data_IF_137935765430
#
_entry.id   IF_137935765430
#
_cell.length_a   1.000
_cell.length_b   1.000
_cell.length_c   1.000
_cell.angle_alpha   90.00
_cell.angle_beta   90.00
_cell.angle_gamma   90.00
#
_symmetry.space_group_name_H-M   'P 1'
#
loop_
_entity.id
_entity.type
_entity.pdbx_description
1 polymer ?
#
# COMPACT_ATOMS: atom_id res chain seq x y z
N UNK A 1 -14.72 12.07 10.33
CA UNK A 1 -13.78 13.24 9.98
C UNK A 1 -14.67 14.62 9.10
N UNK A 2 -15.26 15.72 10.53
CA UNK A 2 -16.22 16.10 10.54
C UNK A 2 -15.26 17.66 8.82
N UNK A 3 -14.37 17.95 8.89
CA UNK A 3 -13.64 18.55 7.71
C UNK A 3 -14.40 18.10 6.30
N UNK A 4 -14.35 16.82 6.44
CA UNK A 4 -14.85 16.20 5.22
C UNK A 4 -16.80 16.11 4.76
N UNK A 5 -17.22 16.48 5.58
CA UNK A 5 -18.76 16.54 5.66
C UNK A 5 -19.04 17.18 3.83
N UNK A 6 -18.07 17.94 3.50
CA UNK A 6 -18.97 18.92 2.16
C UNK A 6 -18.00 19.06 1.07
N UNK A 7 -16.86 17.43 1.59
CA UNK A 7 -16.31 17.14 0.15
C UNK A 7 -16.79 16.71 -1.18
N UNK A 8 -16.41 17.46 -2.12
CA UNK A 8 -16.94 17.45 -3.60
C UNK A 8 -15.77 16.93 -4.42
N UNK A 9 -16.57 16.38 -5.83
CA UNK A 9 -16.36 15.45 -6.69
C UNK A 9 -15.68 16.71 -7.30
N UNK A 10 -14.49 16.49 -8.23
CA UNK A 10 -13.55 17.11 -9.52
C UNK A 10 -15.05 17.42 -10.42
N UNK A 11 -14.67 18.87 -11.20
CA UNK A 11 -15.41 19.19 -12.27
C UNK A 11 -14.96 19.80 -13.09
N UNK A 12 -13.65 20.85 -12.95
CA UNK A 12 -12.76 21.57 -13.37
C UNK A 12 -12.45 22.28 -13.03
N UNK A 13 -11.28 23.04 -13.34
CA UNK A 13 -10.20 24.33 -12.45
C UNK A 13 -8.78 23.60 -12.04
N UNK A 14 -8.35 24.59 -11.38
CA UNK A 14 -7.19 24.15 -10.78
C UNK A 14 -6.58 24.70 -9.48
N UNK A 15 -5.84 24.21 -8.43
CA UNK A 15 -5.80 24.14 -7.37
C UNK A 15 -5.24 26.25 -7.56
N UNK A 16 -5.94 27.16 -6.55
CA UNK A 16 -6.90 26.56 -5.55
C UNK A 16 -8.15 26.74 -5.50
N UNK A 17 -8.31 26.85 -6.78
CA UNK A 17 -10.07 27.26 -7.32
C UNK A 17 -10.39 26.07 -8.29
N UNK A 18 -10.77 25.13 -7.48
CA UNK A 18 -12.06 23.92 -8.20
C UNK A 18 -13.33 24.34 -8.21
N UNK A 19 -14.01 23.79 -9.03
CA UNK A 19 -15.65 23.78 -9.46
C UNK A 19 -15.67 22.38 -9.24
N UNK A 20 -16.77 21.95 -8.22
CA UNK A 20 -17.09 20.60 -7.94
C UNK A 20 -18.54 20.14 -7.78
N UNK A 21 -18.90 19.13 -7.94
CA UNK A 21 -20.41 18.35 -7.96
C UNK A 21 -20.69 17.47 -6.72
N UNK A 22 -21.64 17.64 -5.81
CA UNK A 22 -21.79 16.13 -4.86
C UNK A 22 -21.01 15.18 -5.21
N UNK A 23 -21.20 14.07 -4.56
CA UNK A 23 -20.64 12.80 -4.39
C UNK A 23 -21.86 12.30 -4.29
N UNK A 24 -22.10 11.14 -5.57
CA UNK A 24 -23.85 10.62 -5.47
C UNK A 24 -23.54 9.50 -4.32
N UNK A 25 -22.38 9.33 -3.50
CA UNK A 25 -22.64 8.51 -2.29
C UNK A 25 -21.70 9.23 -1.50
N UNK A 26 -22.31 9.16 -0.15
CA UNK A 26 -21.14 9.94 0.75
C UNK A 26 -19.74 8.76 1.29
N UNK A 27 -18.53 8.84 1.33
CA UNK A 27 -17.08 8.18 1.24
C UNK A 27 -17.73 7.08 2.62
N UNK A 28 -17.21 5.83 2.66
CA UNK A 28 -17.72 4.63 4.11
C UNK A 28 -16.07 4.63 4.53
N UNK A 29 -15.96 3.84 5.59
CA UNK A 29 -14.42 3.41 5.78
C UNK A 29 -14.49 2.41 4.99
N UNK A 30 -14.73 1.90 4.86
CA UNK A 30 -15.01 0.40 3.18
C UNK A 30 -14.09 0.85 2.14
N UNK A 31 -14.88 2.06 1.75
CA UNK A 31 -13.83 3.13 0.10
C UNK A 31 -12.57 3.30 0.69
N UNK A 32 -12.30 3.68 2.05
CA UNK A 32 -11.27 3.60 2.36
C UNK A 32 -9.99 2.75 2.09
N UNK A 33 -10.27 1.32 2.77
CA UNK A 33 -9.75 -0.31 3.01
C UNK A 33 -9.78 -0.63 1.25
N UNK A 34 -10.33 -0.04 0.18
CA UNK A 34 -10.51 -0.87 -0.44
C UNK A 34 -9.74 0.24 -1.94
N UNK A 35 -9.23 0.97 -1.60
CA UNK A 35 -8.94 2.22 -2.65
C UNK A 35 -10.64 2.93 -3.50
N UNK A 36 -11.70 2.87 -3.11
CA UNK A 36 -12.31 3.41 -3.80
C UNK A 36 -13.10 4.88 -3.49
N UNK A 37 -12.30 5.23 -2.37
CA UNK A 37 -12.78 6.75 -1.88
C UNK A 37 -12.83 7.57 -2.73
N UNK A 38 -12.30 7.62 -4.05
CA UNK A 38 -12.00 8.89 -4.80
C UNK A 38 -10.90 9.88 -4.37
N UNK A 39 -10.00 9.61 -3.23
CA UNK A 39 -8.54 9.60 -3.06
C UNK A 39 -7.66 9.34 -3.99
N UNK A 40 -6.06 9.98 -4.13
CA UNK A 40 -5.42 9.76 -5.09
C UNK A 40 -3.90 10.04 -4.19
N UNK A 41 -3.17 10.01 -5.54
CA UNK A 41 -1.57 10.28 -4.93
C UNK A 41 -0.68 11.76 -5.57
N UNK A 42 -0.41 12.18 -5.64
CA UNK A 42 0.18 13.32 -6.43
C UNK A 42 1.30 12.78 -7.31
N UNK A 43 2.02 11.26 -7.23
CA UNK A 43 2.63 10.50 -8.46
C UNK A 43 1.64 10.29 -9.28
N UNK A 44 0.46 10.09 -9.87
CA UNK A 44 -0.19 9.44 -10.64
C UNK A 44 -0.16 10.08 -11.73
N UNK A 45 0.12 12.03 -11.85
CA UNK A 45 0.49 12.88 -12.89
C UNK A 45 -0.81 12.93 -14.43
N UNK A 46 -1.90 12.39 -13.62
CA UNK A 46 -3.58 12.35 -14.51
C UNK A 46 -4.12 13.97 -14.92
N UNK A 47 -3.86 14.39 -13.84
CA UNK A 47 -4.80 15.86 -13.56
C UNK A 47 -4.80 16.88 -12.71
N UNK A 48 -5.64 17.74 -12.71
CA UNK A 48 -5.70 18.86 -12.13
C UNK A 48 -5.76 18.41 -10.20
N UNK A 49 -6.28 17.32 -10.09
CA UNK A 49 -6.56 17.24 -8.31
C UNK A 49 -5.25 16.44 -8.29
N UNK A 50 -4.65 15.45 -8.52
CA UNK A 50 -3.19 15.12 -8.24
C UNK A 50 -2.01 15.78 -8.40
N UNK A 51 -2.55 17.00 -8.95
CA UNK A 51 -1.44 18.17 -8.95
C UNK A 51 -1.55 18.95 -7.78
N UNK A 52 -3.06 19.32 -7.40
CA UNK A 52 -2.82 19.62 -6.20
C UNK A 52 -2.04 19.14 -4.73
N UNK A 53 -2.57 17.72 -5.34
CA UNK A 53 -1.41 16.90 -3.91
C UNK A 53 -0.29 16.89 -4.21
N UNK A 54 0.43 17.07 -5.59
CA UNK A 54 1.87 17.47 -5.69
C UNK A 54 2.26 18.77 -4.74
N UNK A 55 1.59 19.85 -5.17
CA UNK A 55 1.88 21.36 -4.62
C UNK A 55 1.83 21.34 -3.56
N UNK A 56 0.98 20.15 -2.47
CA UNK A 56 0.95 20.29 -1.01
C UNK A 56 1.39 19.40 -0.27
N UNK A 57 2.45 18.30 -1.59
CA UNK A 57 3.06 17.26 -0.54
C UNK A 57 2.49 16.11 -0.21
N UNK A 58 0.99 16.39 -0.32
CA UNK A 58 0.47 15.51 0.13
C UNK A 58 0.83 13.98 -0.34
N UNK A 59 1.25 12.85 0.43
CA UNK A 59 1.38 11.24 0.17
C UNK A 59 2.38 11.33 -0.65
N UNK A 60 3.51 12.38 -0.25
CA UNK A 60 5.19 12.50 -0.69
C UNK A 60 6.42 11.40 0.07
N UNK A 61 7.29 11.18 -0.57
CA UNK A 61 7.67 10.18 0.35
C UNK A 61 8.42 11.32 1.87
N UNK A 62 8.68 12.34 1.26
CA UNK A 62 9.22 13.01 2.52
C UNK A 62 8.19 14.04 2.76
N UNK A 63 7.38 13.37 3.65
CA UNK A 63 6.16 13.95 4.41
C UNK A 63 6.34 15.06 5.20
N UNK A 64 5.94 15.96 5.19
CA UNK A 64 5.92 17.37 6.28
C UNK A 64 4.38 17.35 6.64
N UNK A 65 4.63 17.65 7.97
CA UNK A 65 3.35 17.60 8.91
C UNK A 65 3.06 16.40 9.59
N UNK A 66 1.83 16.01 10.06
CA UNK A 66 1.55 15.02 10.75
C UNK A 66 0.21 14.67 9.75
N UNK A 67 -0.27 13.50 10.04
CA UNK A 67 -1.42 12.66 10.04
C UNK A 67 -3.04 13.52 10.11
N UNK A 68 -2.91 14.21 11.24
CA UNK A 68 -4.02 15.28 11.41
C UNK A 68 -3.47 16.91 10.52
N UNK A 69 -2.67 17.12 9.92
CA UNK A 69 -2.50 18.15 9.24
C UNK A 69 -2.83 17.90 7.84
N UNK A 70 -2.32 16.62 7.12
CA UNK A 70 -2.92 16.06 6.07
C UNK A 70 -4.38 16.23 5.85
N UNK A 71 -5.63 15.39 6.67
CA UNK A 71 -6.55 15.55 6.61
C UNK A 71 -7.12 17.26 6.16
N UNK A 72 -6.37 17.86 7.30
CA UNK A 72 -6.82 19.05 6.89
C UNK A 72 -6.63 19.81 5.76
N UNK A 73 -5.61 19.24 5.08
CA UNK A 73 -5.11 20.07 3.97
C UNK A 73 -5.80 18.89 2.66
N UNK A 74 -6.52 17.68 2.93
CA UNK A 74 -7.40 16.81 2.10
C UNK A 74 -8.84 17.66 1.96
N UNK A 75 -9.05 17.98 3.12
CA UNK A 75 -10.08 19.33 2.79
C UNK A 75 -10.56 19.51 1.84
N UNK A 76 -9.36 20.49 1.75
CA UNK A 76 -9.14 21.25 0.08
C UNK A 76 -9.63 21.23 -0.98
N UNK A 77 -9.42 20.12 -1.24
CA UNK A 77 -9.11 19.34 -2.26
C UNK A 77 -10.26 18.45 -2.40
N UNK A 78 -10.91 18.53 -3.85
CA UNK A 78 -12.28 17.61 -4.67
C UNK A 78 -11.36 15.73 -4.42
N UNK A 79 -12.65 14.82 -4.25
CA UNK A 79 -12.39 13.65 -5.15
C UNK A 79 -12.42 13.51 -6.53
N UNK A 80 -11.28 12.69 -6.71
CA UNK A 80 -11.06 12.31 -7.84
C UNK A 80 -12.61 12.25 -8.97
N UNK A 81 -13.22 11.09 -8.22
CA UNK A 81 -14.54 10.58 -8.54
C UNK A 81 -15.69 10.50 -7.42
N UNK A 82 -16.80 9.83 -7.75
CA UNK A 82 -17.57 9.59 -6.25
C UNK A 82 -17.04 8.62 -5.38
N UNK A 83 -17.02 8.34 -4.48
CA UNK A 83 -16.46 7.11 -3.65
C UNK A 83 -17.76 5.92 -4.24
N UNK A 84 -16.85 4.42 -4.21
CA UNK A 84 -17.57 3.80 -5.17
C UNK A 84 -17.63 3.20 -5.98
N UNK A 85 -16.95 4.08 -7.43
CA UNK A 85 -17.11 4.85 -8.49
C UNK A 85 -15.92 3.91 -9.09
N UNK A 86 -14.99 4.17 -9.23
CA UNK A 86 -13.52 3.24 -9.44
C UNK A 86 -12.90 2.68 -8.72
N UNK A 87 -12.04 1.97 -9.06
CA UNK A 87 -10.32 1.99 -7.85
C UNK A 87 -9.57 3.07 -8.74
N UNK A 88 -8.66 3.70 -7.02
CA UNK A 88 -7.16 4.48 -7.25
C UNK A 88 -6.79 4.53 -6.45
N UNK A 89 -5.49 3.68 -5.96
CA UNK A 89 -4.69 3.68 -5.28
C UNK A 89 -4.21 5.17 -5.40
N UNK A 90 -4.55 5.64 -3.67
CA UNK A 90 -4.62 6.19 -2.60
C UNK A 90 -3.80 6.73 -1.31
N UNK A 91 -3.93 7.76 -1.30
CA UNK A 91 -3.55 8.52 0.60
C UNK A 91 -4.34 7.53 1.20
N UNK A 92 -5.49 6.66 1.36
CA UNK A 92 -6.42 6.26 1.56
C UNK A 92 -5.87 5.21 2.59
N UNK A 93 -4.97 4.82 2.79
CA UNK A 93 -4.13 3.55 3.62
C UNK A 93 -3.68 4.91 5.25
N UNK A 94 -3.04 6.14 4.68
CA UNK A 94 -2.75 6.89 4.87
C UNK A 94 -3.95 7.70 5.90
N UNK A 95 -5.52 7.90 5.73
CA UNK A 95 -6.40 7.99 6.27
C UNK A 95 -6.97 7.06 7.65
N UNK A 96 -6.67 5.88 6.99
CA UNK A 96 -6.83 4.27 7.46
C UNK A 96 -6.17 5.22 9.48
N UNK A 97 -4.95 4.96 8.98
CA UNK A 97 -3.84 5.13 9.79
C UNK A 97 -4.49 6.65 11.02
N UNK A 98 -5.02 7.48 10.96
CA UNK A 98 -5.40 8.77 11.08
C UNK A 98 -6.72 8.22 11.69
N UNK A 99 -7.95 7.65 11.22
CA UNK A 99 -9.00 6.70 11.91
C UNK A 99 -8.17 6.25 12.98
N UNK A 100 -7.43 5.33 12.87
CA UNK A 100 -7.41 4.25 13.78
C UNK A 100 -6.53 4.43 14.93
N UNK A 101 -5.80 5.87 15.29
CA UNK A 101 -5.48 6.72 15.93
C UNK A 101 -6.56 7.69 16.98
N UNK A 102 -7.71 7.89 15.65
CA UNK A 102 -8.51 9.20 16.59
C UNK A 102 -9.54 8.02 17.21
N UNK A 103 -10.35 6.95 16.52
CA UNK A 103 -10.98 5.54 17.27
C UNK A 103 -10.17 5.07 18.63
N UNK A 104 -8.94 4.76 18.72
CA UNK A 104 -8.06 4.40 19.41
C UNK A 104 -8.29 5.14 20.55
N UNK A 105 -7.86 6.31 20.89
CA UNK A 105 -7.36 7.22 21.70
C UNK A 105 -5.55 7.10 21.89
N UNK A 106 -5.39 6.47 21.06
CA UNK A 106 -3.70 5.89 20.52
C UNK A 106 -3.45 6.68 19.28
N UNK A 107 -1.81 7.37 19.46
CA UNK A 107 -0.87 7.48 18.74
C UNK A 107 -0.85 6.24 17.60
N UNK A 108 -0.93 6.16 15.92
CA UNK A 108 -1.11 5.26 15.32
C UNK A 108 0.01 4.21 15.57
N UNK A 109 1.40 4.65 15.33
CA UNK A 109 2.54 3.60 15.91
C UNK A 109 1.89 2.98 17.38
N UNK A 110 1.75 3.69 17.92
CA UNK A 110 1.94 2.69 19.35
C UNK A 110 0.52 1.73 19.45
N UNK A 111 -0.42 1.66 18.45
CA UNK A 111 -1.17 1.28 18.53
C UNK A 111 -0.91 -0.17 17.86
N UNK A 112 -0.27 0.17 16.67
CA UNK A 112 0.42 -0.81 16.37
C UNK A 112 2.12 -1.70 16.99
N UNK A 113 2.51 -0.96 17.76
CA UNK A 113 3.11 -1.81 18.26
C UNK A 113 2.37 -2.54 19.48
N UNK A 114 1.77 -2.11 19.81
CA UNK A 114 0.84 -2.70 20.88
C UNK A 114 0.27 -3.64 20.64
N UNK A 115 -1.08 -3.69 19.70
CA UNK A 115 -1.75 -4.48 19.30
C UNK A 115 -1.09 -5.46 17.93
N UNK A 116 -0.18 -5.43 17.74
CA UNK A 116 0.41 -6.13 16.47
C UNK A 116 1.87 -6.55 16.35
N UNK A 117 3.05 -5.82 16.60
CA UNK A 117 4.39 -5.66 16.74
C UNK A 117 4.94 -6.88 18.03
N UNK A 118 4.40 -5.75 19.53
CA UNK A 118 4.53 -6.52 20.43
C UNK A 118 4.57 -8.20 20.90
N UNK A 119 2.93 -8.37 20.76
CA UNK A 119 2.11 -9.44 20.58
C UNK A 119 2.99 -10.59 19.76
N UNK A 120 3.22 -10.61 18.81
CA UNK A 120 3.95 -11.18 17.14
C UNK A 120 5.32 -11.22 17.71
N UNK A 121 6.01 -10.46 18.62
CA UNK A 121 7.73 -10.21 18.90
C UNK A 121 8.23 -9.65 17.36
N UNK A 122 7.61 -8.97 16.76
CA UNK A 122 8.26 -8.38 15.48
C UNK A 122 9.16 -7.26 16.39
N UNK A 123 10.67 -7.46 16.73
CA UNK A 123 11.00 -6.39 17.43
C UNK A 123 12.11 -5.51 16.44
N UNK A 124 12.47 -6.14 15.23
CA UNK A 124 12.72 -5.29 14.46
C UNK A 124 11.84 -4.59 13.04
N UNK A 125 10.48 -4.06 13.34
CA UNK A 125 9.24 -3.50 13.09
C UNK A 125 9.05 -2.31 13.68
N UNK A 126 8.96 -0.82 12.85
CA UNK A 126 8.63 0.55 13.06
C UNK A 126 8.78 1.29 12.34
N UNK A 127 8.78 2.38 12.47
CA UNK A 127 8.67 3.83 11.67
C UNK A 127 10.09 4.04 11.52
N UNK A 128 10.87 4.12 12.20
CA UNK A 128 12.58 4.51 12.57
C UNK A 128 13.07 3.10 12.65
N UNK A 129 14.40 3.20 12.69
CA UNK A 129 15.91 2.20 12.87
C UNK A 129 16.19 2.55 14.20
N UNK A 130 16.88 2.07 15.37
CA UNK A 130 16.83 2.54 16.44
C UNK A 130 18.29 2.73 16.16
N UNK A 131 19.53 3.66 16.66
CA UNK A 131 21.13 3.98 16.43
C UNK A 131 21.71 2.31 16.81
N UNK A 132 21.28 1.71 17.54
CA UNK A 132 22.10 0.21 17.85
C UNK A 132 22.12 -0.72 16.41
N UNK A 133 20.52 -0.64 15.96
CA UNK A 133 20.54 -1.12 14.66
C UNK A 133 21.15 -0.76 13.32
N UNK A 134 21.04 0.72 13.05
CA UNK A 134 21.32 1.74 12.20
C UNK A 134 22.45 0.76 11.45
N UNK A 135 23.30 -0.06 11.59
CA UNK A 135 24.47 -1.14 10.62
C UNK A 135 23.40 -2.11 9.52
N UNK A 136 22.45 -2.09 9.97
CA UNK A 136 21.30 -3.21 9.41
C UNK A 136 20.27 -2.50 8.43
N UNK A 137 20.02 -1.00 8.39
CA UNK A 137 19.53 -0.40 7.48
C UNK A 137 19.85 -0.92 5.88
N UNK A 138 18.87 -0.90 4.94
CA UNK A 138 19.61 -1.43 3.44
C UNK A 138 19.46 -0.10 2.89
N UNK A 139 20.74 0.41 2.17
CA UNK A 139 20.59 1.30 0.81
C UNK A 139 19.80 0.97 0.04
N UNK A 140 18.77 2.35 -0.61
CA UNK A 140 17.62 2.27 -1.46
C UNK A 140 18.53 2.80 -2.63
N UNK A 141 18.07 2.26 -3.56
CA UNK A 141 18.97 2.71 -5.19
C UNK A 141 17.59 3.04 -5.71
N UNK A 142 18.04 3.54 -7.28
CA UNK A 142 17.00 4.19 -7.89
C UNK A 142 16.98 3.84 -9.62
N UNK A 143 16.82 3.27 -10.24
CA UNK A 143 16.55 3.03 -11.45
C UNK A 143 16.42 4.10 -12.20
N UNK A 144 16.12 4.96 -11.96
CA UNK A 144 15.68 6.52 -12.66
C UNK A 144 16.68 7.36 -12.85
N UNK A 145 16.74 7.90 -13.80
CA UNK A 145 17.86 9.09 -13.51
C UNK A 145 17.33 10.56 -13.27
N UNK A 146 16.09 10.41 -12.99
CA UNK A 146 15.48 12.06 -12.92
C UNK A 146 14.58 11.21 -11.07
N UNK A 147 15.18 10.48 -10.64
CA UNK A 147 14.25 10.30 -9.06
C UNK A 147 13.40 9.76 -9.12
N UNK A 148 13.52 9.04 -7.40
CA UNK A 148 12.80 8.09 -7.01
C UNK A 148 11.40 7.83 -7.40
N UNK A 149 10.48 8.65 -7.74
CA UNK A 149 8.85 8.16 -8.13
C UNK A 149 8.55 8.54 -9.23
N UNK A 150 9.58 8.66 -10.69
CA UNK A 150 8.44 8.31 -11.91
C UNK A 150 8.40 7.40 -12.35
N UNK A 151 7.02 6.71 -12.13
CA UNK A 151 6.75 5.39 -12.89
C UNK A 151 6.65 4.77 -14.31
N UNK A 152 7.19 6.30 -15.08
CA UNK A 152 7.17 6.07 -16.19
C UNK A 152 8.29 5.62 -16.88
N UNK A 153 9.49 5.84 -16.30
CA UNK A 153 10.85 5.98 -16.69
C UNK A 153 11.48 4.97 -16.95
N UNK A 154 11.35 4.44 -18.32
CA UNK A 154 12.19 3.41 -19.10
C UNK A 154 13.26 3.07 -19.62
N UNK A 155 14.45 4.24 -19.49
CA UNK A 155 15.51 4.84 -19.53
C UNK A 155 16.28 3.66 -18.63
N UNK A 156 16.64 1.95 -19.54
CA UNK A 156 17.48 1.45 -18.37
C UNK A 156 18.81 1.32 -18.86
N UNK A 157 19.75 2.82 -19.78
CA UNK A 157 21.16 2.56 -20.12
C UNK A 157 21.75 3.76 -18.92
N UNK A 158 21.66 3.60 -17.57
CA UNK A 158 21.75 4.46 -16.41
C UNK A 158 21.75 3.19 -15.44
N UNK A 159 22.84 2.96 -15.04
CA UNK A 159 23.14 1.93 -13.66
C UNK A 159 22.07 2.55 -12.93
N UNK A 160 22.04 1.64 -11.88
CA UNK A 160 21.24 2.19 -10.45
C UNK A 160 22.30 3.26 -9.60
N UNK A 161 21.05 4.69 -9.40
CA UNK A 161 21.80 5.45 -8.58
C UNK A 161 21.71 5.18 -6.79
N UNK A 162 21.89 5.87 -5.91
CA UNK A 162 21.98 5.78 -4.78
C UNK A 162 21.45 6.65 -4.04
N UNK A 163 19.45 6.31 -3.77
CA UNK A 163 18.77 7.12 -3.37
C UNK A 163 18.39 7.81 -2.00
N UNK A 164 18.98 6.41 -1.22
CA UNK A 164 19.10 6.69 0.37
C UNK A 164 20.06 6.05 0.58
N UNK A 165 21.20 7.12 1.49
CA UNK A 165 22.43 6.21 2.08
C UNK A 165 21.81 6.05 3.36
N UNK A 166 22.22 4.77 3.58
CA UNK A 166 21.57 4.07 5.12
C UNK A 166 22.80 4.99 6.38
N UNK A 167 23.49 5.39 5.79
CA UNK A 167 24.43 5.65 7.22
C UNK A 167 23.65 7.18 7.22
N UNK A 168 22.88 8.10 6.40
CA UNK A 168 22.36 9.89 6.97
C UNK A 168 20.71 9.25 6.56
N UNK A 169 20.31 8.36 6.40
CA UNK A 169 18.68 8.01 5.93
C UNK A 169 17.83 8.78 6.95
N UNK A 170 16.57 9.38 6.75
CA UNK A 170 16.20 9.76 7.72
C UNK A 170 15.32 9.13 8.26
N UNK A 171 15.07 7.81 7.91
CA UNK A 171 14.72 6.54 8.69
C UNK A 171 15.63 6.33 9.88
N UNK A 172 16.78 7.09 9.82
CA UNK A 172 17.26 6.77 11.36
C UNK A 172 16.55 7.61 12.98
N UNK A 173 15.53 8.35 12.34
CA UNK A 173 15.36 9.59 13.24
C UNK A 173 13.68 9.12 13.23
N UNK A 174 12.88 9.33 14.04
CA UNK A 174 11.39 8.83 14.13
C UNK A 174 11.05 9.77 12.95
N UNK A 175 10.27 9.88 12.70
CA UNK A 175 9.38 10.49 11.62
C UNK A 175 8.32 11.63 12.61
N UNK A 176 8.25 12.71 11.88
CA UNK A 176 6.71 13.29 12.52
C UNK A 176 5.65 12.80 11.44
N UNK A 177 5.48 12.38 10.29
CA UNK A 177 4.57 11.64 9.88
C UNK A 177 4.50 10.35 9.77
N UNK A 178 3.47 9.74 10.94
CA UNK A 178 3.18 8.53 10.80
C UNK A 178 2.22 7.90 9.51
N UNK A 179 3.20 7.43 8.97
CA UNK A 179 1.97 6.72 7.43
C UNK A 179 1.34 5.46 7.67
N UNK A 180 0.53 6.14 7.33
CA UNK A 180 -0.28 4.60 6.86
C UNK A 180 -0.25 3.71 5.82
N UNK A 181 0.17 4.67 4.60
CA UNK A 181 0.12 4.43 3.20
C UNK A 181 1.66 3.64 3.26
N UNK A 182 2.56 3.49 3.89
CA UNK A 182 4.22 3.31 3.98
C UNK A 182 5.53 4.18 5.13
N UNK A 183 6.57 4.14 5.29
CA UNK A 183 7.43 3.85 6.51
C UNK A 183 7.65 3.15 7.46
N UNK A 184 7.13 2.39 7.51
CA UNK A 184 7.76 0.89 8.30
C UNK A 184 9.21 0.22 8.00
N UNK A 185 9.89 0.20 8.52
CA UNK A 185 11.29 -0.34 8.77
C UNK A 185 10.81 -1.76 8.96
N UNK A 186 11.20 -2.76 8.61
CA UNK A 186 11.05 -3.94 8.75
C UNK A 186 11.98 -4.94 8.60
N UNK A 187 12.11 -6.36 8.84
CA UNK A 187 12.81 -7.37 8.85
C UNK A 187 12.24 -9.04 7.76
N UNK A 188 12.64 -9.67 6.67
CA UNK A 188 11.85 -10.92 6.39
C UNK A 188 11.35 -11.54 7.67
N UNK A 189 12.43 -11.53 8.67
CA UNK A 189 11.46 -12.25 9.41
C UNK A 189 10.55 -11.63 10.38
N UNK A 190 10.66 -10.68 11.10
CA UNK A 190 9.47 -10.06 10.94
C UNK A 190 8.26 -9.72 10.86
N UNK A 191 8.25 -9.84 9.46
CA UNK A 191 7.31 -9.96 8.56
C UNK A 191 6.77 -11.07 8.13
N UNK A 192 7.28 -12.19 8.18
CA UNK A 192 7.25 -13.75 7.60
C UNK A 192 6.49 -14.21 9.18
N UNK A 193 6.37 -13.32 10.47
CA UNK A 193 5.87 -14.03 11.57
C UNK A 193 4.77 -13.06 11.59
N UNK A 194 4.41 -11.84 10.94
CA UNK A 194 3.03 -11.53 10.67
C UNK A 194 2.15 -12.68 9.77
N UNK A 195 2.74 -12.66 8.12
CA UNK A 195 2.47 -13.39 7.31
C UNK A 195 1.58 -14.82 7.56
N UNK A 196 2.61 -15.61 8.43
CA UNK A 196 1.94 -16.75 9.16
C UNK A 196 1.15 -16.46 10.45
N UNK A 197 0.48 -15.76 10.97
CA UNK A 197 -0.42 -14.85 11.46
C UNK A 197 -1.35 -15.11 10.64
N UNK A 198 -1.54 -14.44 9.84
CA UNK A 198 -2.65 -14.25 8.49
C UNK A 198 -2.67 -15.55 8.37
N UNK A 199 -1.73 -16.71 7.73
CA UNK A 199 -2.01 -17.77 7.10
C UNK A 199 -2.82 -18.49 8.40
N UNK A 200 -2.30 -18.82 9.14
CA UNK A 200 -2.87 -19.46 10.07
C UNK A 200 -4.26 -19.02 10.88
N UNK A 201 -5.23 -18.29 9.74
CA UNK A 201 -6.32 -17.70 10.68
C UNK A 201 -6.25 -16.63 11.29
N UNK A 202 -5.22 -15.67 11.24
CA UNK A 202 -5.13 -14.47 12.28
C UNK A 202 -4.46 -14.76 13.44
N UNK A 203 -3.75 -15.96 13.53
CA UNK A 203 -3.37 -16.32 15.37
C UNK A 203 -2.06 -16.65 14.88
N UNK A 204 -0.85 -16.63 15.85
CA UNK A 204 0.03 -17.45 15.82
C UNK A 204 0.54 -17.50 17.19
N UNK A 205 1.05 -18.93 17.77
CA UNK A 205 1.56 -18.95 18.98
C UNK A 205 0.92 -18.71 20.08
N UNK A 206 -0.62 -18.59 19.82
CA UNK A 206 -1.30 -18.35 21.03
C UNK A 206 -1.94 -17.00 20.78
N UNK A 207 -1.16 -15.90 20.30
CA UNK A 207 -1.55 -14.58 20.03
C UNK A 207 -2.66 -14.44 18.70
N UNK A 208 -4.01 -13.75 19.58
CA UNK A 208 -4.97 -13.78 18.06
C UNK A 208 -4.89 -12.25 17.77
N UNK A 209 -4.50 -11.93 16.36
CA UNK A 209 -4.66 -10.77 15.65
C UNK A 209 -6.36 -10.24 15.58
N UNK A 210 -6.91 -11.25 14.81
CA UNK A 210 -8.10 -10.81 14.02
C UNK A 210 -8.52 -12.38 14.45
N UNK A 211 -10.43 -12.57 14.04
CA UNK A 211 -10.79 -14.26 13.70
C UNK A 211 -10.62 -14.55 12.68
N UNK A 212 -10.73 -15.57 12.04
CA UNK A 212 -10.76 -16.34 10.69
C UNK A 212 -11.86 -15.95 10.08
N UNK A 213 -13.07 -15.63 10.46
CA UNK A 213 -14.42 -14.99 9.60
C UNK A 213 -13.86 -13.50 8.90
N UNK A 214 -13.59 -12.54 10.00
CA UNK A 214 -13.20 -11.42 9.72
C UNK A 214 -11.82 -11.48 8.28
N UNK A 215 -10.72 -12.17 8.67
CA UNK A 215 -9.53 -12.19 7.59
C UNK A 215 -10.31 -13.01 6.43
N UNK A 216 -11.18 -13.91 6.40
CA UNK A 216 -11.89 -14.35 5.11
C UNK A 216 -12.49 -13.16 4.29
N UNK A 217 -13.41 -12.31 5.23
CA UNK A 217 -13.82 -10.91 4.48
C UNK A 217 -12.56 -10.03 4.22
N UNK A 218 -11.64 -10.27 4.88
CA UNK A 218 -10.64 -8.81 4.36
C UNK A 218 -9.88 -9.26 3.10
N UNK A 219 -9.62 -10.83 2.62
CA UNK A 219 -9.18 -11.25 1.72
C UNK A 219 -10.13 -11.72 0.41
N UNK A 220 -11.14 -11.35 1.00
CA UNK A 220 -12.48 -11.52 -0.68
C UNK A 220 -12.09 -10.12 -1.23
N UNK A 221 -12.75 -10.38 -2.40
CA UNK A 221 -13.15 -9.16 -3.60
C UNK A 221 -13.56 -8.52 -2.97
N UNK A 222 -13.35 -7.27 -2.69
CA UNK A 222 -14.46 -5.90 -1.98
C UNK A 222 -14.81 -5.12 -3.50
N UNK A 223 -14.38 -5.40 -4.20
CA UNK A 223 -14.69 -4.26 -5.82
C UNK A 223 -16.10 -4.12 -5.97
N UNK A 224 -16.76 -3.02 -6.31
CA UNK A 224 -18.57 -2.62 -6.29
C UNK A 224 -18.21 -3.71 -7.84
N UNK A 225 -19.53 -4.39 -7.84
CA UNK A 225 -19.97 -5.33 -9.16
C UNK A 225 -19.18 -6.71 -8.79
N UNK A 226 -18.06 -6.80 -8.12
CA UNK A 226 -17.53 -7.96 -8.41
C UNK A 226 -16.42 -8.28 -9.10
N UNK A 227 -16.04 -7.00 -9.49
CA UNK A 227 -15.11 -6.88 -11.00
C UNK A 227 -14.12 -6.63 -10.75
N UNK A 228 -13.14 -6.88 -11.88
CA UNK A 228 -11.08 -7.17 -10.89
C UNK A 228 -10.73 -5.49 -11.19
N UNK A 229 -9.61 -5.54 -10.63
CA UNK A 229 -8.64 -3.90 -10.92
C UNK A 229 -8.92 -3.29 -12.04
N UNK A 230 -8.63 -4.31 -13.04
CA UNK A 230 -8.39 -3.75 -14.81
C UNK A 230 -9.90 -3.05 -15.32
N UNK A 231 -10.91 -3.47 -14.71
CA UNK A 231 -12.09 -3.22 -14.98
C UNK A 231 -12.86 -1.59 -13.96
N UNK A 232 -12.03 -1.52 -12.88
CA UNK A 232 -12.61 -0.66 -12.21
C UNK A 232 -11.96 0.30 -11.98
N UNK A 233 -10.20 0.38 -12.13
CA UNK A 233 -8.99 1.14 -12.20
C UNK A 233 -9.37 2.83 -13.14
N UNK A 234 -9.08 3.61 -12.57
CA UNK A 234 -8.39 4.55 -13.38
C UNK A 234 -6.83 4.04 -13.70
N UNK A 235 -6.04 4.40 -13.42
CA UNK A 235 -4.79 3.86 -13.66
C UNK A 235 -4.33 2.57 -12.63
N UNK A 236 -3.29 1.47 -13.55
CA UNK A 236 -2.29 0.96 -12.41
C UNK A 236 -1.21 1.54 -12.90
N UNK A 237 -0.43 1.12 -12.04
CA UNK A 237 0.98 1.81 -11.52
C UNK A 237 1.99 0.43 -11.45
N UNK A 238 1.80 -0.48 -11.71
CA UNK A 238 2.22 -2.12 -11.78
C UNK A 238 3.24 -2.71 -12.87
N UNK A 239 4.13 -3.15 -12.59
CA UNK A 239 4.81 -4.14 -14.38
C UNK A 239 3.93 -4.85 -14.08
N UNK A 240 2.55 -5.43 -13.46
CA UNK A 240 1.48 -6.51 -13.92
C UNK A 240 0.46 -6.04 -14.49
N UNK A 241 0.04 -6.92 -15.01
CA UNK A 241 -1.65 -6.42 -15.50
C UNK A 241 -2.40 -6.45 -14.86
N UNK A 242 -2.57 -7.25 -13.85
CA UNK A 242 -3.95 -6.74 -12.85
C UNK A 242 -4.88 -7.82 -13.56
N UNK A 243 -5.34 -8.59 -14.55
CA UNK A 243 -6.14 -9.24 -14.71
C UNK A 243 -6.20 -10.44 -14.48
N UNK A 244 -7.64 -10.71 -13.51
CA UNK A 244 -7.80 -12.20 -12.78
C UNK A 244 -7.85 -11.55 -11.49
N UNK A 245 -7.12 -10.46 -11.09
CA UNK A 245 -7.45 -9.82 -9.62
C UNK A 245 -7.86 -9.07 -9.35
N UNK A 246 -8.37 -9.24 -8.71
CA UNK A 246 -9.79 -8.39 -7.11
C UNK A 246 -8.88 -7.44 -6.29
N UNK A 247 -9.70 -7.02 -5.17
CA UNK A 247 -8.83 -6.47 -4.28
C UNK A 247 -9.97 -6.12 -2.81
N UNK A 248 -9.37 -6.59 -2.00
CA UNK A 248 -9.97 -7.18 -0.28
C UNK A 248 -9.78 -5.97 0.17
N UNK A 249 -9.57 -5.77 1.24
CA UNK A 249 -9.84 -4.52 2.81
C UNK A 249 -7.89 -4.50 2.96
N UNK A 250 -7.45 -3.99 2.17
CA UNK A 250 -5.99 -3.56 1.94
C UNK A 250 -4.73 -4.83 1.13
N UNK A 251 -5.46 -6.16 0.39
CA UNK A 251 -5.10 -6.55 -0.24
C UNK A 251 -5.38 -6.54 -1.60
N UNK A 252 -4.72 -6.91 -2.73
CA UNK A 252 -4.80 -7.61 -3.93
C UNK A 252 -5.30 -9.08 -3.66
N UNK A 253 -5.95 -9.56 -4.54
CA UNK A 253 -6.68 -10.98 -4.26
C UNK A 253 -6.55 -11.70 -5.70
N UNK A 254 -6.05 -12.74 -5.86
CA UNK A 254 -6.12 -14.07 -7.23
C UNK A 254 -7.74 -14.34 -7.70
N UNK A 255 -8.16 -13.74 -7.85
CA UNK A 255 -9.46 -14.36 -9.01
C UNK A 255 -9.15 -15.69 -9.83
N UNK A 256 -8.69 -15.45 -10.71
CA UNK A 256 -8.92 -16.39 -11.39
C UNK A 256 -7.21 -16.22 -12.60
N UNK A 257 -6.50 -17.32 -11.80
CA UNK A 257 -5.16 -17.14 -12.29
C UNK A 257 -4.95 -17.58 -13.89
N UNK A 258 -5.47 -17.73 -14.66
CA UNK A 258 -5.44 -18.15 -15.87
C UNK A 258 -5.69 -16.88 -16.51
N UNK A 259 -6.24 -15.79 -15.79
CA UNK A 259 -6.24 -14.43 -16.33
C UNK A 259 -4.81 -13.66 -16.07
N UNK A 260 -4.33 -13.88 -15.39
CA UNK A 260 -3.15 -13.74 -14.36
C UNK A 260 -1.63 -13.79 -15.59
N UNK A 261 -2.32 -14.73 -16.00
CA UNK A 261 -0.74 -15.74 -16.90
C UNK A 261 0.27 -15.95 -16.15
N UNK A 262 0.03 -16.08 -14.79
CA UNK A 262 1.18 -16.43 -13.81
C UNK A 262 0.88 -17.52 -12.80
N UNK A 263 1.26 -19.07 -12.57
CA UNK A 263 1.05 -19.96 -11.57
C UNK A 263 0.52 -19.34 -10.51
N UNK A 264 -0.50 -19.85 -9.81
CA UNK A 264 -0.68 -19.59 -8.26
C UNK A 264 -2.59 -20.22 -8.36
N UNK A 265 -2.98 -19.68 -6.90
CA UNK A 265 -4.09 -20.10 -6.63
C UNK A 265 -5.51 -19.02 -6.52
N UNK A 266 -6.39 -19.12 -6.51
CA UNK A 266 -7.94 -18.32 -6.80
C UNK A 266 -7.70 -18.04 -4.91
N UNK A 267 -8.03 -16.91 -4.52
CA UNK A 267 -7.87 -16.45 -2.78
C UNK A 267 -6.56 -15.93 -2.40
N UNK A 268 -5.29 -16.32 -3.10
CA UNK A 268 -4.08 -16.04 -2.76
C UNK A 268 -4.33 -14.40 -2.42
N UNK A 269 -3.51 -13.82 -1.47
CA UNK A 269 -4.14 -12.34 -1.23
C UNK A 269 -2.11 -11.77 -1.03
N UNK A 270 -2.04 -10.68 -1.83
CA UNK A 270 -0.64 -9.86 -2.03
C UNK A 270 -0.63 -8.51 -1.76
N UNK A 271 0.39 -7.98 -1.64
CA UNK A 271 0.72 -6.61 -2.08
C UNK A 271 2.45 -6.51 -2.24
N UNK A 272 2.98 -5.46 -2.73
CA UNK A 272 4.28 -4.95 -2.78
C UNK A 272 4.65 -3.09 -2.27
N UNK A 273 5.67 -3.20 -2.14
CA UNK A 273 6.52 -1.90 -2.12
C UNK A 273 6.47 -1.09 -3.02
N UNK A 274 6.99 0.43 -3.38
CA UNK A 274 8.20 1.33 -4.15
C UNK A 274 8.78 1.11 -4.41
N UNK A 275 9.60 0.46 -3.21
CA UNK A 275 10.81 -0.05 -3.61
C UNK A 275 11.26 -1.11 -4.18
N UNK A 276 10.53 -1.99 -4.70
CA UNK A 276 10.41 -3.26 -5.40
C UNK A 276 10.05 -4.88 -4.02
N UNK A 277 9.60 -4.12 -3.00
CA UNK A 277 9.55 -5.25 -2.04
C UNK A 277 8.18 -6.02 -2.40
N UNK A 278 7.87 -7.30 -2.34
CA UNK A 278 6.66 -7.87 -2.32
C UNK A 278 6.34 -8.94 -1.84
N UNK A 279 5.12 -9.74 -1.04
CA UNK A 279 5.06 -10.56 -0.45
C UNK A 279 3.56 -11.02 -1.02
N UNK A 280 3.37 -12.43 -0.81
CA UNK A 280 1.81 -13.11 -1.08
C UNK A 280 1.89 -14.25 -0.36
N UNK A 281 0.75 -14.17 0.03
CA UNK A 281 -0.03 -15.83 1.46
C UNK A 281 -0.66 -16.26 0.02
N UNK A 282 -0.23 -17.83 -0.20
CA UNK A 282 -1.44 -18.57 -0.47
C UNK A 282 -1.76 -20.11 0.45
N UNK A 283 -3.16 -19.21 0.65
CA UNK A 283 -4.28 -20.55 1.82
C UNK A 283 -3.95 -21.92 1.03
N UNK A 284 -4.38 -22.24 0.03
CA UNK A 284 -4.21 -23.02 -0.49
C UNK A 284 -3.22 -24.03 -0.65
N UNK A 285 -2.08 -23.38 -1.10
CA UNK A 285 -0.54 -24.08 -1.15
C UNK A 285 -0.24 -23.92 0.71
N UNK A 286 -0.48 -23.51 1.40
CA UNK A 286 -0.20 -23.21 2.23
C UNK A 286 1.50 -22.37 2.57
N UNK A 287 1.64 -21.65 1.29
CA UNK A 287 2.76 -21.16 1.35
C UNK A 287 2.55 -19.47 1.59
N UNK A 288 3.47 -18.80 2.03
CA UNK A 288 4.05 -17.78 1.90
C UNK A 288 5.46 -16.93 1.18
N UNK A 289 5.55 -16.21 0.62
CA UNK A 289 6.42 -15.78 0.07
C UNK A 289 7.17 -14.26 0.32
N UNK A 290 7.68 -14.17 0.69
CA UNK A 290 8.81 -12.52 1.15
C UNK A 290 9.88 -12.09 0.00
N UNK A 291 9.81 -11.36 -0.66
CA UNK A 291 11.05 -10.75 -1.44
C UNK A 291 11.27 -9.62 -0.75
N UNK A 292 12.56 -9.09 -0.15
CA UNK A 292 12.88 -7.84 0.05
C UNK A 292 14.13 -7.72 -0.40
N UNK A 293 13.79 -6.06 -1.30
CA UNK A 293 14.62 -5.12 -2.26
C UNK A 293 14.54 -3.64 -1.86
N UNK A 294 15.55 -2.93 -2.56
CA UNK A 294 15.50 -1.38 -2.05
C UNK A 294 15.89 -0.84 -3.63
N UNK A 295 14.72 -0.86 -4.42
CA UNK A 295 15.43 -0.22 -5.96
C UNK A 295 13.87 0.14 -6.31
N UNK A 296 13.76 1.70 -6.48
CA UNK A 296 12.65 1.99 -6.86
C UNK A 296 12.66 2.74 -8.54
N UNK A 297 11.78 2.52 -9.03
CA UNK A 297 10.48 2.34 -9.21
C UNK A 297 10.28 0.99 -9.00
N UNK A 298 9.33 0.12 -8.36
CA UNK A 298 8.81 -1.07 -8.47
C UNK A 298 8.54 -1.90 -10.26
N UNK A 299 8.52 -0.76 -10.94
CA UNK A 299 8.18 -1.12 -12.18
C UNK A 299 9.58 -1.25 -12.93
N UNK A 300 10.63 -0.96 -12.33
CA UNK A 300 12.06 -1.45 -12.70
C UNK A 300 12.67 -2.72 -13.53
N UNK A 301 12.22 -3.45 -13.14
CA UNK A 301 12.23 -5.26 -13.28
C UNK A 301 10.97 -5.75 -12.89
N UNK A 302 10.68 -6.99 -14.16
CA UNK A 302 9.90 -7.55 -13.84
C UNK A 302 10.14 -8.95 -12.92
N UNK A 303 10.68 -8.65 -12.12
CA UNK A 303 11.32 -9.68 -10.74
C UNK A 303 10.28 -10.37 -10.23
N UNK A 304 9.32 -9.36 -9.56
CA UNK A 304 7.92 -9.98 -8.64
C UNK A 304 7.36 -10.83 -9.58
N UNK A 305 6.76 -10.65 -10.76
CA UNK A 305 6.23 -11.62 -11.93
C UNK A 305 7.20 -13.13 -12.06
N UNK A 306 8.71 -12.61 -12.44
CA UNK A 306 9.64 -13.62 -11.82
C UNK A 306 9.54 -14.26 -11.67
N UNK A 307 9.77 -14.45 -10.18
CA UNK A 307 9.92 -14.74 -8.52
C UNK A 307 8.16 -15.62 -8.45
N UNK A 308 7.06 -15.44 -8.80
CA UNK A 308 6.14 -15.78 -8.53
C UNK A 308 6.16 -17.10 -9.19
N UNK A 309 6.31 -16.59 -11.24
CA UNK A 309 6.38 -18.04 -11.87
C UNK A 309 7.79 -19.37 -11.38
N UNK A 310 9.00 -18.77 -10.70
CA UNK A 310 9.85 -19.63 -10.58
C UNK A 310 9.13 -20.37 -9.29
N UNK A 311 8.75 -19.79 -8.19
CA UNK A 311 8.42 -20.62 -6.52
C UNK A 311 7.20 -21.69 -7.09
N UNK A 312 6.12 -20.98 -7.72
CA UNK A 312 4.99 -21.79 -7.98
C UNK A 312 5.55 -22.87 -9.01
N UNK A 313 6.85 -22.72 -10.10
CA UNK A 313 7.17 -23.75 -10.87
C UNK A 313 8.10 -25.16 -10.34
N UNK A 314 8.70 -24.36 -8.88
CA UNK A 314 9.25 -25.59 -8.14
C UNK A 314 8.35 -26.18 -6.86
N UNK A 315 7.30 -26.04 -7.07
CA UNK A 315 5.92 -26.84 -6.09
C UNK A 315 5.79 -28.23 -6.88
N UNK A 316 6.23 -29.64 -6.27
CA UNK A 316 6.07 -30.64 -7.17
C UNK A 316 4.60 -31.96 -6.49
N UNK A 317 3.93 -31.26 -5.14
CA UNK A 317 3.47 -32.10 -4.62
C UNK A 317 2.14 -30.18 -4.28
N UNK A 318 1.01 -30.23 -5.03
CA UNK A 318 0.26 -29.17 -4.37
C UNK A 318 -0.81 -29.84 -3.86
N UNK A 319 -1.53 -28.93 -2.90
CA UNK A 319 -2.63 -29.25 -1.84
C UNK A 319 -3.77 -28.83 -2.50
N UNK A 320 -4.19 -28.43 -4.18
CA UNK A 320 -4.82 -28.66 -5.02
C UNK A 320 -5.48 -29.65 -5.48
#
# INVERSE_FOLDING_TARGET
IPEWKNLGVFQAGIWPAFLTRPPSQPMRIVDLMRHTSGLTYGFQQRGNVDAAYRELKIGEVEKAGTLQSMIAELAKIPLEFSPGEAWNYSVSTDVIGYLVGLISGKPFEQFLKERIFDPLGMKDTGFFVPSAKAHRLAACYSASPQGAMTFHATDRKGGLTLQDDPTTSSFLSPPAFISGGGGLCSTAADYLTFCRALLNGGELDGVRLIGPKTLALMTSNHLPGGKTLPELSRSLFSEATYHGIGFGLGFSVTLDPAQTLIPGSPGEYAWGGAATTSFWIDPAEALIAIFMTQVLPSTATPIRRELRTMIYSAITDSNL
#
